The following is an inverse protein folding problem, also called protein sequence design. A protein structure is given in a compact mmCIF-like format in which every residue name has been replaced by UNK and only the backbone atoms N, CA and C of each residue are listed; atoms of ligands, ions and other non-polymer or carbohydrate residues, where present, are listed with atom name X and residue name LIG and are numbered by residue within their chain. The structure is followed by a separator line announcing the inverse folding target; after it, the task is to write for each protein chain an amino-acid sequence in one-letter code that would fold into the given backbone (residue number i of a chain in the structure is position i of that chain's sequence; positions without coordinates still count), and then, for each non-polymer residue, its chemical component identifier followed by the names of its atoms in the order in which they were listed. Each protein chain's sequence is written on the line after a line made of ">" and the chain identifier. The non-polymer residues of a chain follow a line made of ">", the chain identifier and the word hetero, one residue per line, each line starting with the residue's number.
data_IF_440961772448
#
_entry.id   IF_440961772448
#
_cell.length_a   1.000
_cell.length_b   1.000
_cell.length_c   1.000
_cell.angle_alpha   90.00
_cell.angle_beta   90.00
_cell.angle_gamma   90.00
#
_symmetry.space_group_name_H-M   'P 1'
#
loop_
_entity.id
_entity.type
_entity.pdbx_description
1 polymer ?
#
# COMPACT_ATOMS: atom_id res chain seq x y z
N UNK A 1 3.91 15.54 -16.75
CA UNK A 1 5.25 15.50 -16.19
C UNK A 1 6.10 14.61 -16.03
N UNK A 2 7.68 15.13 -16.39
CA UNK A 2 8.69 14.54 -16.81
C UNK A 2 8.90 13.27 -15.89
N UNK A 3 9.59 12.53 -16.84
CA UNK A 3 10.49 11.28 -16.62
C UNK A 3 11.44 11.61 -15.15
N UNK A 4 12.07 12.82 -15.30
CA UNK A 4 13.16 13.42 -14.48
C UNK A 4 12.02 13.37 -12.86
N UNK A 5 11.27 13.95 -12.59
CA UNK A 5 10.36 14.31 -11.57
C UNK A 5 9.67 13.24 -10.96
N UNK A 6 9.92 11.68 -11.77
CA UNK A 6 9.56 10.53 -11.34
C UNK A 6 10.58 9.67 -11.22
N UNK A 7 12.22 9.75 -11.45
CA UNK A 7 13.74 9.84 -10.48
C UNK A 7 13.80 10.55 -9.24
N UNK A 8 12.54 11.44 -8.65
CA UNK A 8 13.07 11.95 -7.82
C UNK A 8 12.32 11.52 -6.16
N UNK A 9 11.41 10.02 -6.44
CA UNK A 9 10.94 9.97 -5.21
C UNK A 9 11.34 8.55 -5.01
N UNK A 10 11.52 7.79 -3.54
CA UNK A 10 11.48 7.22 -3.06
C UNK A 10 10.32 5.61 -3.59
N UNK A 11 9.28 6.46 -3.88
CA UNK A 11 7.52 5.62 -4.12
C UNK A 11 7.81 5.21 -5.47
N UNK A 12 7.38 3.67 -5.73
CA UNK A 12 7.07 3.17 -7.06
C UNK A 12 5.69 4.26 -7.25
N UNK A 13 6.49 5.53 -7.88
CA UNK A 13 5.21 5.74 -8.66
C UNK A 13 4.27 4.79 -9.51
N UNK A 14 4.80 3.85 -10.44
CA UNK A 14 3.93 3.21 -11.38
C UNK A 14 3.09 2.28 -10.81
N UNK A 15 3.50 1.35 -10.04
CA UNK A 15 2.60 0.80 -9.13
C UNK A 15 1.58 1.34 -8.13
N UNK A 16 1.99 2.49 -7.71
CA UNK A 16 0.75 3.31 -7.06
C UNK A 16 -0.30 4.18 -7.99
N UNK A 17 0.38 4.41 -9.24
CA UNK A 17 -1.13 5.15 -10.66
C UNK A 17 -1.66 3.93 -11.01
N UNK A 18 -0.82 2.50 -11.37
CA UNK A 18 -1.43 1.71 -11.71
C UNK A 18 -2.90 1.37 -10.62
N UNK A 19 -2.72 1.55 -8.85
CA UNK A 19 -3.69 1.04 -8.40
C UNK A 19 -4.05 2.48 -7.60
N UNK A 20 -4.36 3.43 -8.25
CA UNK A 20 -4.98 4.85 -8.03
C UNK A 20 -4.34 5.71 -7.11
N UNK A 21 -3.89 4.84 -6.13
CA UNK A 21 -3.20 5.49 -4.59
C UNK A 21 -2.47 6.86 -5.43
N UNK A 22 -1.41 7.24 -5.83
CA UNK A 22 -0.89 8.45 -6.70
C UNK A 22 -2.16 9.26 -6.64
N UNK A 23 -3.07 9.03 -7.03
CA UNK A 23 -4.36 10.16 -7.45
C UNK A 23 -5.12 10.25 -6.71
N UNK A 24 -5.01 9.14 -5.21
CA UNK A 24 -5.60 9.49 -4.06
C UNK A 24 -4.87 10.60 -2.97
N UNK A 25 -3.84 10.46 -3.54
CA UNK A 25 -2.87 11.43 -2.36
C UNK A 25 -2.54 12.42 -2.98
N UNK A 26 -2.35 12.75 -4.05
CA UNK A 26 -1.50 14.03 -4.79
C UNK A 26 -2.60 15.17 -5.13
N UNK A 27 -2.58 16.24 -4.64
CA UNK A 27 -3.56 17.45 -4.55
C UNK A 27 -3.62 18.19 -5.40
N UNK A 28 -2.99 18.15 -6.69
CA UNK A 28 -3.00 18.94 -7.70
C UNK A 28 -4.37 17.72 -8.68
N UNK A 29 -4.83 16.62 -8.40
CA UNK A 29 -5.73 16.09 -8.75
C UNK A 29 -6.90 17.29 -9.47
N UNK A 30 -7.55 15.98 -10.38
CA UNK A 30 -8.90 17.05 -11.08
C UNK A 30 -10.08 17.01 -10.01
N UNK A 31 -10.62 18.21 -9.16
CA UNK A 31 -11.39 18.89 -8.41
C UNK A 31 -12.72 18.90 -8.80
N UNK A 32 -13.71 18.49 -8.21
CA UNK A 32 -15.16 18.50 -8.63
C UNK A 32 -15.49 19.45 -6.68
N UNK A 33 -16.18 20.35 -7.30
CA UNK A 33 -16.72 21.16 -6.23
C UNK A 33 -15.49 21.03 -5.23
N UNK A 34 -14.13 21.87 -5.23
CA UNK A 34 -13.43 21.75 -4.46
C UNK A 34 -12.26 20.46 -3.76
N UNK A 35 -13.16 19.37 -4.21
CA UNK A 35 -12.95 18.17 -3.60
C UNK A 35 -12.38 17.25 -4.58
N UNK A 36 -11.06 16.47 -4.13
CA UNK A 36 -10.41 15.57 -5.36
C UNK A 36 -11.82 14.37 -5.56
N UNK A 37 -11.85 14.45 -7.30
CA UNK A 37 -13.06 13.44 -7.75
C UNK A 37 -12.60 12.05 -6.87
N UNK A 38 -11.53 11.59 -6.87
CA UNK A 38 -10.66 10.25 -6.66
C UNK A 38 -11.28 9.74 -5.30
N UNK A 39 -11.52 11.18 -4.29
CA UNK A 39 -11.85 11.49 -2.46
C UNK A 39 -13.78 10.81 -2.63
N UNK A 40 -14.20 11.38 -3.37
CA UNK A 40 -15.59 11.26 -3.67
C UNK A 40 -15.74 9.70 -4.07
N UNK A 41 -15.54 9.63 -5.08
CA UNK A 41 -15.98 7.74 -5.60
C UNK A 41 -15.06 6.97 -4.66
N UNK A 42 -13.70 6.92 -4.38
CA UNK A 42 -14.03 6.35 -3.30
C UNK A 42 -14.61 6.44 -1.73
N UNK A 43 -15.56 7.69 -1.64
CA UNK A 43 -16.02 7.59 -0.67
C UNK A 43 -17.65 7.06 -1.01
N UNK A 44 -18.09 7.07 -2.06
CA UNK A 44 -19.36 6.51 -2.56
C UNK A 44 -18.74 4.43 -2.51
N UNK A 45 -17.72 3.89 -2.99
CA UNK A 45 -17.59 2.87 -2.71
C UNK A 45 -17.21 2.43 -1.14
N UNK A 46 -16.72 3.52 -0.13
CA UNK A 46 -16.73 2.97 1.43
C UNK A 46 -18.39 2.73 1.54
N UNK A 47 -19.29 4.08 1.03
CA UNK A 47 -20.54 3.63 1.80
C UNK A 47 -21.31 2.47 0.93
N UNK A 48 -21.33 1.88 0.06
CA UNK A 48 -21.63 0.23 -0.42
C UNK A 48 -20.75 -0.53 0.12
N UNK A 49 -19.24 -0.42 0.48
CA UNK A 49 -18.67 -1.70 1.60
C UNK A 49 -19.42 -1.49 2.84
N UNK A 50 -19.98 -0.23 3.56
CA UNK A 50 -20.41 -0.41 4.89
C UNK A 50 -21.85 -0.96 4.65
N UNK A 51 -22.87 -0.45 3.87
CA UNK A 51 -23.98 -1.64 3.48
C UNK A 51 -23.84 -3.02 3.71
N UNK A 52 -22.82 -3.41 2.72
CA UNK A 52 -22.65 -4.88 2.94
C UNK A 52 -22.47 -5.00 4.56
N UNK A 53 -21.65 -4.39 5.04
CA UNK A 53 -20.91 -5.12 6.20
C UNK A 53 -21.94 -5.09 7.14
N UNK A 54 -23.21 -4.19 7.09
CA UNK A 54 -24.33 -4.30 7.87
C UNK A 54 -24.91 -5.49 7.39
N UNK A 55 -25.29 -5.92 6.36
CA UNK A 55 -25.92 -7.12 6.01
C UNK A 55 -25.24 -8.25 6.70
N UNK A 56 -23.88 -8.30 6.10
CA UNK A 56 -23.31 -9.46 6.95
C UNK A 56 -23.55 -9.62 8.44
N UNK A 57 -23.51 -8.25 9.00
CA UNK A 57 -24.01 -7.97 10.79
C UNK A 57 -24.62 -9.14 11.14
N UNK A 58 -26.12 -8.58 10.37
CA UNK A 58 -27.74 -8.90 10.27
C UNK A 58 -27.66 -10.77 10.22
N UNK A 59 -26.98 -10.91 8.98
CA UNK A 59 -26.94 -12.30 8.72
C UNK A 59 -26.10 -13.11 9.52
N UNK A 60 -25.20 -12.79 9.98
CA UNK A 60 -24.63 -13.28 11.58
C UNK A 60 -25.07 -13.40 12.49
N UNK A 61 -26.08 -12.20 13.10
CA UNK A 61 -27.02 -12.64 13.96
C UNK A 61 -28.41 -13.37 13.64
N UNK A 62 -28.61 -13.20 13.20
CA UNK A 62 -29.62 -14.26 12.31
C UNK A 62 -28.86 -16.09 12.24
N UNK A 63 -27.93 -15.99 12.13
CA UNK A 63 -27.34 -17.74 11.95
C UNK A 63 -26.84 -17.98 13.93
N UNK A 64 -26.42 -16.92 14.51
CA UNK A 64 -25.84 -16.98 15.81
C UNK A 64 -26.52 -18.56 16.47
N UNK A 65 -28.09 -18.40 16.52
CA UNK A 65 -28.67 -19.30 17.65
C UNK A 65 -28.85 -20.96 16.46
N UNK A 66 -28.66 -21.08 15.35
CA UNK A 66 -29.01 -22.01 14.41
C UNK A 66 -27.37 -22.77 13.64
N UNK A 67 -26.78 -21.81 13.42
CA UNK A 67 -25.24 -22.33 13.37
C UNK A 67 -24.01 -21.58 13.22
N UNK A 68 -23.31 -21.20 14.35
CA UNK A 68 -22.53 -20.79 15.14
C UNK A 68 -21.08 -20.55 13.93
N UNK A 69 -20.80 -21.74 13.52
CA UNK A 69 -19.76 -21.91 12.64
C UNK A 69 -20.03 -20.30 11.67
N UNK A 70 -21.10 -20.83 10.86
CA UNK A 70 -21.77 -19.44 9.49
C UNK A 70 -21.32 -18.24 10.40
N UNK A 71 -22.53 -17.94 11.42
CA UNK A 71 -22.29 -17.11 12.39
C UNK A 71 -21.24 -15.95 12.75
N UNK A 72 -19.93 -16.58 12.84
CA UNK A 72 -18.28 -16.83 13.28
C UNK A 72 -17.89 -16.52 12.04
N UNK A 73 -18.00 -17.02 10.48
CA UNK A 73 -17.79 -16.42 9.30
C UNK A 73 -18.24 -14.87 8.70
N UNK A 74 -19.53 -14.46 9.03
CA UNK A 74 -20.23 -13.58 9.18
C UNK A 74 -19.64 -12.57 9.71
N UNK A 75 -19.72 -12.81 11.05
CA UNK A 75 -18.92 -11.89 11.96
C UNK A 75 -17.17 -11.25 11.77
N UNK A 76 -16.12 -12.41 10.77
CA UNK A 76 -15.22 -12.07 11.01
C UNK A 76 -15.05 -11.15 8.93
N UNK A 77 -16.33 -11.58 8.44
CA UNK A 77 -15.78 -10.75 7.39
C UNK A 77 -17.00 -9.63 7.27
N UNK A 78 -17.83 -9.00 8.20
CA UNK A 78 -17.93 -7.42 8.80
C UNK A 78 -16.72 -7.12 9.50
N UNK A 79 -15.87 -7.61 10.64
CA UNK A 79 -15.02 -6.54 10.78
C UNK A 79 -13.56 -6.61 9.75
N UNK A 80 -13.70 -7.43 9.24
CA UNK A 80 -12.80 -7.34 7.89
C UNK A 80 -13.09 -5.99 7.13
N UNK A 81 -14.33 -6.01 7.40
CA UNK A 81 -14.91 -5.05 5.83
C UNK A 81 -15.07 -3.77 6.58
N UNK A 82 -15.29 -3.51 8.05
CA UNK A 82 -14.84 -2.08 8.75
C UNK A 82 -13.60 -1.69 8.95
N UNK A 83 -12.66 -2.91 9.85
CA UNK A 83 -11.40 -2.61 9.57
C UNK A 83 -10.34 -1.56 8.06
N UNK A 84 -11.00 -2.46 6.56
CA UNK A 84 -11.09 -1.83 5.40
C UNK A 84 -11.64 -0.57 5.26
N UNK A 85 -12.68 0.19 5.61
CA UNK A 85 -12.95 0.89 5.75
C UNK A 85 -12.47 1.81 6.88
N UNK A 86 -12.04 1.55 7.55
CA UNK A 86 -11.32 2.80 8.77
C UNK A 86 -9.66 3.15 8.06
N UNK A 87 -8.77 1.45 7.42
CA UNK A 87 -7.87 2.07 6.48
C UNK A 87 -8.16 3.03 5.84
N UNK A 88 -8.46 2.69 4.62
CA UNK A 88 -9.28 3.46 3.60
C UNK A 88 -9.51 4.98 3.68
N UNK A 89 -10.49 5.13 5.10
CA UNK A 89 -10.39 6.34 5.72
C UNK A 89 -9.48 7.33 5.84
N UNK A 90 -8.32 6.90 6.56
CA UNK A 90 -7.14 7.41 7.10
C UNK A 90 -6.26 8.16 5.69
N UNK A 91 -6.66 7.32 4.75
CA UNK A 91 -5.99 7.59 3.48
C UNK A 91 -6.59 8.99 3.35
N UNK A 92 -7.89 8.71 3.00
CA UNK A 92 -8.50 9.76 1.90
C UNK A 92 -8.15 10.94 3.51
N UNK A 93 -8.97 11.19 4.67
CA UNK A 93 -8.58 12.03 5.88
C UNK A 93 -7.47 12.95 5.50
N UNK A 94 -6.39 12.14 5.83
CA UNK A 94 -4.77 12.27 5.62
C UNK A 94 -4.14 11.89 4.55
N UNK A 95 -4.73 12.43 3.39
CA UNK A 95 -4.14 12.38 1.69
C UNK A 95 -2.88 13.79 1.94
N UNK A 96 -3.40 14.45 2.15
CA UNK A 96 -2.23 15.99 2.46
C UNK A 96 -1.24 15.38 2.90
N UNK A 97 -1.19 15.19 4.63
CA UNK A 97 -0.46 14.81 5.11
C UNK A 97 0.25 13.54 4.98
N UNK A 98 0.18 12.39 3.77
CA UNK A 98 0.78 11.57 3.37
C UNK A 98 1.81 11.69 2.64
N UNK A 99 0.83 13.03 1.64
CA UNK A 99 1.72 13.26 0.36
C UNK A 99 2.70 14.20 0.54
N UNK A 100 2.47 14.78 2.19
CA UNK A 100 3.51 16.18 2.44
C UNK A 100 4.61 15.25 3.00
N UNK A 101 4.44 14.41 3.67
CA UNK A 101 5.24 13.37 4.21
C UNK A 101 6.14 12.34 3.64
N UNK A 102 5.81 11.93 2.08
CA UNK A 102 6.25 11.43 0.72
C UNK A 102 6.97 12.96 0.35
N UNK A 103 6.51 13.80 0.13
CA UNK A 103 7.52 14.73 -0.36
C UNK A 103 8.43 14.97 0.52
N UNK A 104 8.15 15.11 1.53
CA UNK A 104 9.29 15.31 2.43
C UNK A 104 10.36 14.44 1.87
N UNK A 105 10.00 13.21 2.11
CA UNK A 105 11.16 12.24 1.60
C UNK A 105 11.36 11.85 0.30
N UNK A 106 11.32 13.28 -0.38
CA UNK A 106 11.48 13.47 -1.94
C UNK A 106 13.24 13.58 -1.51
N UNK A 107 14.19 13.79 -2.35
CA UNK A 107 15.52 13.57 -2.71
C UNK A 107 15.86 14.88 -2.11
N UNK A 108 15.25 16.29 -2.29
CA UNK A 108 16.29 17.18 -2.58
C UNK A 108 17.07 17.96 -0.84
N UNK A 109 16.48 17.53 -0.27
CA UNK A 109 17.05 17.91 1.22
C UNK A 109 17.86 17.04 1.54
N UNK A 110 18.20 16.10 1.03
CA UNK A 110 19.51 14.99 1.56
C UNK A 110 20.82 14.86 0.57
N UNK A 111 20.66 16.05 -0.48
CA UNK A 111 21.56 16.24 -1.88
C UNK A 111 23.03 16.54 -1.50
N UNK A 112 24.06 16.28 -0.32
CA UNK A 112 24.98 17.26 0.13
C UNK A 112 26.33 15.76 -0.21
N UNK A 113 25.96 14.98 -0.70
CA UNK A 113 26.67 13.99 -1.64
C UNK A 113 26.59 13.17 -2.40
N UNK A 114 27.48 12.74 -3.34
CA UNK A 114 27.12 11.54 -4.20
C UNK A 114 26.85 9.83 -3.89
N UNK A 115 27.74 10.18 -2.64
CA UNK A 115 27.47 8.85 -1.71
C UNK A 115 26.18 8.91 -1.25
N UNK A 116 25.30 9.47 -0.64
CA UNK A 116 23.70 9.65 -0.37
C UNK A 116 23.22 8.87 -1.58
N UNK A 117 23.16 9.25 -2.69
CA UNK A 117 22.55 9.12 -4.05
C UNK A 117 22.30 7.32 -4.45
N UNK A 118 23.98 7.31 -4.55
CA UNK A 118 24.22 5.28 -4.68
C UNK A 118 23.62 4.68 -3.30
N UNK A 119 23.26 5.17 -1.94
CA UNK A 119 22.84 4.71 -0.97
C UNK A 119 20.93 4.11 -0.91
N UNK A 120 20.22 6.14 -1.67
CA UNK A 120 19.06 5.78 -2.31
C UNK A 120 18.60 5.38 -3.42
N UNK A 121 19.27 4.73 -4.86
CA UNK A 121 19.37 4.51 -5.78
C UNK A 121 18.73 2.75 -5.65
N UNK A 122 19.92 2.09 -4.59
CA UNK A 122 20.17 0.85 -4.07
C UNK A 122 18.34 0.63 -3.07
N UNK A 123 18.08 1.07 -2.35
CA UNK A 123 16.89 1.37 -1.64
C UNK A 123 15.51 1.81 -2.51
N UNK A 124 15.68 2.52 -3.36
CA UNK A 124 14.69 2.83 -4.42
C UNK A 124 14.76 1.30 -5.12
N UNK A 125 15.42 0.24 -5.96
CA UNK A 125 15.46 -0.67 -6.59
C UNK A 125 14.87 -1.62 -5.42
N UNK A 126 15.32 -1.72 -4.11
CA UNK A 126 14.68 -2.73 -3.37
C UNK A 126 13.55 -2.68 -3.02
N UNK A 127 12.72 -1.51 -2.97
CA UNK A 127 11.64 -1.02 -2.51
C UNK A 127 10.63 -1.41 -3.72
N UNK A 128 10.77 -1.07 -5.45
CA UNK A 128 10.48 -1.18 -5.75
C UNK A 128 10.33 -2.59 -6.44
N UNK A 129 11.35 -3.95 -6.28
CA UNK A 129 11.05 -4.89 -5.97
C UNK A 129 10.24 -5.65 -5.01
N UNK A 130 10.69 -5.27 -3.82
CA UNK A 130 9.56 -5.98 -2.51
C UNK A 130 8.24 -5.43 -2.76
N UNK A 131 7.95 -4.44 -3.25
CA UNK A 131 6.20 -4.04 -3.53
C UNK A 131 5.97 -4.43 -4.79
N UNK A 132 6.37 -4.74 -6.03
CA UNK A 132 6.04 -5.85 -6.50
C UNK A 132 5.87 -6.81 -6.41
N UNK A 133 6.76 -7.95 -5.60
CA UNK A 133 6.84 -9.10 -5.23
C UNK A 133 5.91 -9.11 -4.32
N UNK A 134 5.20 -8.38 -3.77
CA UNK A 134 3.84 -7.88 -2.57
C UNK A 134 3.10 -8.15 -3.39
N UNK A 135 2.89 -7.06 -4.58
CA UNK A 135 1.53 -6.77 -5.73
C UNK A 135 1.01 -8.04 -6.10
N UNK A 136 2.74 -9.58 -6.68
CA UNK A 136 2.17 -10.04 -7.62
C UNK A 136 1.72 -11.41 -6.32
N UNK A 137 2.37 -11.81 -5.26
CA UNK A 137 1.62 -12.38 -4.04
C UNK A 137 0.35 -12.12 -3.69
N UNK A 138 -0.10 -10.81 -3.80
CA UNK A 138 -1.41 -9.94 -3.25
C UNK A 138 -2.30 -10.37 -4.50
N UNK A 139 -1.98 -10.35 -5.60
CA UNK A 139 -3.29 -10.65 -6.50
C UNK A 139 -3.01 -12.01 -7.15
N UNK A 140 -2.16 -12.85 -6.83
CA UNK A 140 -2.15 -14.18 -6.82
C UNK A 140 -3.35 -15.07 -5.80
N UNK A 141 -3.01 -14.49 -4.72
CA UNK A 141 -3.47 -14.94 -3.11
C UNK A 141 -5.46 -14.80 -3.79
N UNK A 142 -5.48 -13.29 -4.39
CA UNK A 142 -7.39 -13.04 -4.49
C UNK A 142 -7.63 -14.45 -5.93
N UNK A 143 -6.84 -14.61 -6.79
CA UNK A 143 -6.93 -15.14 -7.72
C UNK A 143 -7.17 -16.63 -7.43
N UNK A 144 -6.12 -17.27 -6.33
CA UNK A 144 -6.32 -18.55 -5.80
C UNK A 144 -7.77 -18.74 -5.36
N UNK A 145 -8.00 -17.79 -4.30
CA UNK A 145 -9.21 -17.75 -3.26
C UNK A 145 -10.33 -17.88 -4.05
N UNK A 146 -10.38 -17.13 -5.80
CA UNK A 146 -11.47 -17.27 -5.93
C UNK A 146 -11.70 -18.41 -6.99
N UNK A 147 -10.66 -18.96 -7.68
CA UNK A 147 -10.29 -20.26 -8.14
C UNK A 147 -10.96 -21.15 -7.31
N UNK A 148 -10.44 -21.35 -6.05
CA UNK A 148 -10.50 -22.49 -4.93
C UNK A 148 -12.00 -22.68 -4.74
N UNK A 149 -12.96 -21.22 -4.23
CA UNK A 149 -14.20 -20.99 -4.07
C UNK A 149 -15.35 -21.64 -5.50
N UNK A 150 -14.87 -20.77 -7.11
CA UNK A 150 -14.88 -21.58 -8.10
C UNK A 150 -15.01 -23.10 -8.17
N UNK A 151 -14.08 -23.66 -7.87
CA UNK A 151 -13.97 -25.27 -7.88
C UNK A 151 -13.88 -26.00 -6.68
N UNK A 152 -14.70 -26.14 -5.97
CA UNK A 152 -15.24 -26.46 -4.58
C UNK A 152 -16.87 -25.96 -4.72
N UNK A 153 -17.36 -25.13 -5.69
CA UNK A 153 -19.04 -24.90 -5.85
C UNK A 153 -20.02 -25.71 -5.58
N UNK A 154 -19.42 -27.05 -5.34
CA UNK A 154 -20.55 -27.86 -4.86
C UNK A 154 -20.83 -28.15 -3.95
N UNK A 155 -20.13 -27.67 -3.18
CA UNK A 155 -20.68 -27.33 -1.44
C UNK A 155 -22.18 -26.96 -1.13
N UNK A 156 -23.22 -27.21 -0.08
CA UNK A 156 -23.97 -26.52 -0.27
C UNK A 156 -24.34 -26.12 1.39
N UNK A 157 -24.46 -25.04 1.64
CA UNK A 157 -24.30 -23.79 2.95
C UNK A 157 -25.81 -24.18 3.23
N UNK A 158 -26.26 -24.74 4.30
CA UNK A 158 -27.77 -24.38 4.18
C UNK A 158 -28.35 -23.18 5.06
N UNK A 159 -29.37 -22.62 4.16
CA UNK A 159 -29.98 -21.42 4.16
C UNK A 159 -31.64 -21.10 4.79
N UNK A 160 -31.78 -21.05 6.08
CA UNK A 160 -33.69 -20.99 6.32
C UNK A 160 -34.35 -19.96 5.67
N UNK A 161 -34.93 -20.23 5.11
CA UNK A 161 -36.37 -19.46 4.55
C UNK A 161 -37.08 -18.92 5.07
N UNK A 162 -38.01 -17.73 5.08
CA UNK A 162 -38.72 -17.07 5.52
C UNK A 162 -40.08 -18.28 5.90
N UNK A 163 -40.09 -19.30 5.34
CA UNK A 163 -41.42 -19.92 5.79
C UNK A 163 -40.94 -21.25 7.20
N UNK A 164 -39.54 -20.50 7.48
CA UNK A 164 -39.05 -21.31 8.56
C UNK A 164 -38.51 -22.93 7.58
N UNK A 165 -38.60 -23.61 6.22
CA UNK A 165 -37.70 -24.46 5.68
C UNK A 165 -36.19 -24.28 5.57
N UNK A 166 -36.01 -25.28 5.69
CA UNK A 166 -34.00 -25.14 5.84
C UNK A 166 -33.89 -25.55 3.63
N UNK A 167 -33.46 -24.35 3.00
CA UNK A 167 -32.60 -24.46 1.78
C UNK A 167 -31.61 -24.80 1.81
N UNK A 168 -31.15 -25.24 0.25
CA UNK A 168 -29.52 -25.12 0.07
C UNK A 168 -28.71 -24.13 -0.53
N UNK A 169 -28.45 -23.11 -0.70
CA UNK A 169 -27.61 -22.73 -1.32
C UNK A 169 -25.84 -23.00 -1.59
N UNK A 170 -26.16 -22.79 -3.17
CA UNK A 170 -24.61 -23.40 -3.30
C UNK A 170 -23.59 -22.71 -3.10
N UNK A 171 -22.13 -23.45 -2.79
CA UNK A 171 -21.19 -22.11 -2.28
C UNK A 171 -20.51 -21.54 -3.24
N UNK A 172 -20.28 -20.30 -2.81
CA UNK A 172 -19.98 -19.27 -3.36
C UNK A 172 -18.54 -18.25 -2.72
N UNK A 173 -17.98 -17.30 -2.80
CA UNK A 173 -16.99 -16.52 -2.66
C UNK A 173 -17.26 -15.90 -1.10
N UNK A 174 -18.45 -15.61 -0.87
CA UNK A 174 -18.52 -15.11 0.38
C UNK A 174 -19.42 -15.67 1.09
N UNK A 175 -20.45 -16.36 0.18
CA UNK A 175 -21.53 -16.89 0.33
C UNK A 175 -22.39 -15.84 1.40
N UNK A 176 -23.01 -14.66 0.96
CA UNK A 176 -24.18 -13.98 1.01
C UNK A 176 -25.44 -14.57 1.19
N UNK A 177 -25.81 -14.17 2.39
CA UNK A 177 -27.33 -14.75 2.53
C UNK A 177 -28.02 -13.56 1.84
N UNK A 178 -28.80 -13.49 0.95
CA UNK A 178 -29.72 -12.55 -0.14
C UNK A 178 -30.99 -12.29 -0.16
N UNK A 179 -31.25 -13.21 1.17
CA UNK A 179 -32.83 -13.44 1.20
C UNK A 179 -33.34 -13.70 -0.18
N UNK A 180 -33.16 -14.48 -1.01
CA UNK A 180 -34.10 -14.88 -2.31
C UNK A 180 -34.10 -16.66 -1.77
N UNK A 181 -34.98 -17.41 -2.50
CA UNK A 181 -34.82 -19.14 -2.10
C UNK A 181 -34.30 -19.55 -2.97
N UNK A 182 -33.72 -20.31 -2.47
CA UNK A 182 -32.48 -21.47 -3.19
C UNK A 182 -32.50 -21.57 -4.42
N UNK A 183 -33.89 -21.68 -4.74
CA UNK A 183 -34.15 -21.98 -6.48
C UNK A 183 -32.98 -20.78 -7.40
N UNK A 184 -33.90 -19.50 -6.49
CA UNK A 184 -33.55 -18.45 -7.05
C UNK A 184 -31.85 -18.34 -7.41
N UNK A 185 -31.08 -17.85 -6.51
CA UNK A 185 -29.97 -18.72 -5.75
C UNK A 185 -28.85 -19.42 -6.88
N UNK A 186 -29.47 -20.27 -6.90
CA UNK A 186 -28.78 -21.47 -7.62
C UNK A 186 -28.98 -21.76 -9.22
N UNK A 187 -30.28 -21.26 -9.39
CA UNK A 187 -30.05 -20.90 -10.49
C UNK A 187 -29.90 -19.98 -11.35
N UNK A 188 -29.23 -18.92 -10.91
CA UNK A 188 -28.51 -17.40 -10.89
C UNK A 188 -27.03 -17.52 -10.55
N UNK A 189 -26.88 -18.38 -10.38
CA UNK A 189 -25.48 -18.96 -9.75
C UNK A 189 -24.11 -17.98 -10.12
N UNK A 190 -23.60 -17.89 -11.53
CA UNK A 190 -22.77 -16.94 -11.31
C UNK A 190 -22.85 -15.46 -11.61
N UNK A 191 -24.17 -15.22 -11.58
CA UNK A 191 -24.51 -13.80 -11.22
C UNK A 191 -24.32 -13.02 -9.83
N UNK A 192 -24.40 -14.39 -9.00
CA UNK A 192 -24.48 -14.21 -7.28
C UNK A 192 -22.45 -14.42 -7.47
N UNK A 193 -22.69 -15.14 -8.14
CA UNK A 193 -20.76 -15.17 -7.98
C UNK A 193 -19.36 -14.70 -8.80
N UNK A 194 -20.81 -13.73 -9.35
CA UNK A 194 -19.56 -12.05 -10.04
C UNK A 194 -19.50 -11.29 -8.95
N UNK A 195 -20.81 -11.32 -7.78
CA UNK A 195 -21.03 -9.59 -7.49
C UNK A 195 -20.47 -9.94 -5.95
N UNK A 196 -20.77 -11.32 -5.56
CA UNK A 196 -19.28 -11.92 -4.47
C UNK A 196 -17.80 -11.74 -4.50
N UNK A 197 -17.32 -12.20 -5.56
CA UNK A 197 -15.92 -12.32 -6.27
C UNK A 197 -15.71 -10.83 -6.38
N UNK A 198 -16.70 -10.01 -6.86
CA UNK A 198 -16.21 -7.91 -7.53
C UNK A 198 -16.30 -7.53 -5.67
N UNK A 199 -17.00 -7.69 -4.98
CA UNK A 199 -16.70 -7.70 -3.56
C UNK A 199 -15.15 -8.12 -2.97
N UNK A 200 -15.25 -9.42 -3.06
CA UNK A 200 -13.81 -10.07 -2.45
C UNK A 200 -12.58 -9.80 -3.13
N UNK A 201 -12.31 -9.17 -4.39
CA UNK A 201 -11.70 -8.72 -5.14
C UNK A 201 -11.49 -6.87 -4.65
N UNK A 202 -12.59 -5.97 -4.01
CA UNK A 202 -12.29 -5.14 -3.90
C UNK A 202 -11.41 -4.82 -2.31
N UNK A 203 -12.30 -5.67 -1.21
CA UNK A 203 -11.51 -6.22 -0.19
C UNK A 203 -10.31 -6.04 -0.37
N UNK A 204 -9.48 -7.49 -1.16
CA UNK A 204 -8.03 -7.42 -1.34
C UNK A 204 -7.63 -5.89 -1.65
N UNK A 205 -8.34 -5.59 -2.23
CA UNK A 205 -7.15 -4.34 -3.30
C UNK A 205 -7.27 -2.69 -2.62
N UNK A 206 -8.13 -3.14 -1.25
CA UNK A 206 -7.84 -1.90 -0.57
C UNK A 206 -7.21 -2.54 0.97
N UNK A 207 -6.98 -3.23 1.20
CA UNK A 207 -6.09 -4.17 1.85
C UNK A 207 -4.48 -3.55 1.38
N UNK A 208 -4.55 -4.30 -0.08
CA UNK A 208 -3.57 -4.13 -0.41
C UNK A 208 -2.74 -2.71 -0.89
N UNK A 209 -3.61 -2.00 -0.90
CA UNK A 209 -3.32 -0.30 -0.83
C UNK A 209 -2.70 0.55 0.17
N UNK A 210 -3.39 0.13 1.23
CA UNK A 210 -3.03 0.47 2.59
C UNK A 210 -1.57 -0.07 3.12
N UNK A 211 -1.81 -1.12 3.06
CA UNK A 211 -0.24 -1.75 3.11
C UNK A 211 0.88 -1.85 2.29
N UNK A 212 0.48 -1.73 1.05
CA UNK A 212 1.85 -0.86 -0.18
C UNK A 212 2.31 0.67 0.72
N UNK A 213 1.44 0.98 1.04
CA UNK A 213 1.70 2.48 1.27
C UNK A 213 2.53 2.59 2.90
N UNK A 214 2.03 1.90 3.38
CA UNK A 214 2.74 1.95 5.03
C UNK A 214 3.88 1.52 4.36
N UNK A 215 4.04 -0.08 4.15
CA UNK A 215 5.48 -0.57 3.70
C UNK A 215 6.76 0.88 3.20
N UNK A 216 6.02 1.52 2.23
CA UNK A 216 6.54 2.49 1.24
C UNK A 216 7.19 3.50 2.61
N UNK A 217 5.92 3.97 3.63
CA UNK A 217 6.53 4.93 4.47
C UNK A 217 7.50 4.83 5.31
N UNK A 218 7.25 3.25 5.90
CA UNK A 218 8.56 2.56 6.72
C UNK A 218 9.83 2.70 6.22
N UNK A 219 9.92 1.84 4.68
CA UNK A 219 11.57 2.33 4.01
C UNK A 219 11.55 3.34 3.87
N UNK A 220 11.22 4.33 3.59
CA UNK A 220 11.55 5.34 3.30
C UNK A 220 11.67 6.65 4.34
N UNK A 221 11.08 5.93 5.57
CA UNK A 221 11.65 6.18 6.91
C UNK A 221 12.70 5.92 7.53
N UNK A 222 13.25 4.39 7.46
CA UNK A 222 14.52 3.60 7.36
C UNK A 222 15.60 4.84 6.88
N UNK A 223 15.08 4.86 5.10
CA UNK A 223 16.31 5.08 4.61
C UNK A 223 16.89 6.47 4.93
N UNK A 224 15.53 7.37 5.43
CA UNK A 224 16.43 8.67 5.56
C UNK A 224 17.08 8.67 7.05
N UNK A 225 16.29 8.13 8.34
CA UNK A 225 17.41 8.07 9.39
C UNK A 225 19.10 7.02 9.05
N UNK A 226 18.88 6.15 7.65
CA UNK A 226 20.29 5.78 7.71
C UNK A 226 21.22 6.71 6.58
N UNK A 227 20.70 8.19 6.22
CA UNK A 227 20.99 8.96 5.46
C UNK A 227 21.50 9.80 6.77
N UNK A 228 20.79 10.04 7.47
CA UNK A 228 20.91 10.75 8.61
C UNK A 228 22.01 10.24 9.85
N UNK A 229 22.10 8.85 10.16
CA UNK A 229 23.48 8.26 10.86
C UNK A 229 24.83 8.59 10.15
N UNK A 230 24.70 8.50 8.70
CA UNK A 230 26.00 8.45 7.68
C UNK A 230 26.25 9.82 7.95
N UNK A 231 25.47 10.92 7.85
CA UNK A 231 26.22 12.13 7.54
C UNK A 231 26.21 12.14 9.39
N UNK A 232 26.01 11.52 10.60
CA UNK A 232 26.77 12.17 11.96
C UNK A 232 27.70 11.76 12.05
N UNK A 233 28.03 10.18 11.45
CA UNK A 233 29.35 9.25 11.26
C UNK A 233 30.11 10.64 10.62
N UNK A 234 29.79 10.83 9.39
CA UNK A 234 31.21 11.66 8.23
C UNK A 234 31.69 13.35 8.87
N UNK A 235 30.49 13.49 10.31
CA UNK A 235 31.61 14.78 10.97
C UNK A 235 31.99 14.16 12.08
N UNK A 236 31.73 13.49 12.68
CA UNK A 236 32.31 12.94 13.74
C UNK A 236 34.24 12.56 13.14
N UNK A 237 34.02 12.17 12.09
CA UNK A 237 35.42 11.64 11.57
C UNK A 237 36.37 12.94 10.96
N UNK A 238 35.70 14.39 10.78
CA UNK A 238 36.29 15.33 10.49
C UNK A 238 37.15 16.08 11.54
N UNK A 239 36.77 16.18 12.77
CA UNK A 239 37.51 16.89 13.62
C UNK A 239 38.70 16.24 14.07
N UNK A 240 38.85 14.58 13.15
CA UNK A 240 40.54 13.91 14.10
C UNK A 240 41.26 14.13 12.95
N UNK A 241 41.98 14.89 12.07
CA UNK A 241 42.97 15.36 11.60
C UNK A 241 43.55 16.11 12.18
N UNK A 242 45.60 15.33 12.64
CA UNK A 242 45.90 16.50 13.31
C UNK A 242 46.69 17.63 12.91
N UNK A 243 46.40 19.03 13.11
CA UNK A 243 47.29 20.08 13.01
C UNK A 243 48.27 20.11 13.41
N UNK A 244 49.63 18.57 12.34
CA UNK A 244 50.69 18.01 12.85
C UNK A 244 51.76 17.57 11.29
N UNK A 245 51.32 18.67 10.59
CA UNK A 245 53.15 19.04 9.86
C UNK A 245 53.54 19.44 10.26
N UNK A 246 55.12 19.05 10.72
CA UNK A 246 55.83 20.00 11.21
C UNK A 246 56.06 21.20 10.10
N UNK A 247 56.32 22.20 10.77
CA UNK A 247 56.58 23.48 9.87
C UNK A 247 58.14 22.99 9.33
N UNK A 248 58.76 22.95 8.11
CA UNK A 248 60.35 23.02 7.84
C UNK A 248 60.65 23.94 7.41
N UNK A 249 61.11 24.91 9.10
CA UNK A 249 61.93 25.60 8.32
C UNK A 249 63.27 25.66 7.99
N UNK A 250 63.60 25.45 6.73
CA UNK A 250 65.26 25.52 6.40
C UNK A 250 65.78 26.43 5.80
N UNK A 251 66.40 27.76 6.82
CA UNK A 251 66.76 29.32 6.02
C UNK A 251 68.43 29.07 5.68
N UNK A 252 68.68 29.67 4.48
CA UNK A 252 69.90 29.96 4.30
C UNK A 252 70.86 28.89 3.51
N UNK A 253 71.28 28.45 2.44
CA UNK A 253 72.80 29.53 2.14
C UNK A 253 73.30 29.49 0.45
N UNK A 254 73.10 30.50 0.10
CA UNK A 254 73.34 31.40 -1.14
C UNK A 254 74.25 30.41 -1.67
N UNK A 255 74.54 30.21 -3.25
CA UNK A 255 75.75 30.25 -4.23
C UNK A 255 74.84 30.29 -5.37
N UNK A 256 75.32 31.13 -6.23
CA UNK A 256 75.35 32.38 -7.51
C UNK A 256 76.19 31.03 -8.34
N UNK A 257 75.90 30.26 -9.43
CA UNK A 257 76.50 30.04 -10.29
C UNK A 257 75.98 30.39 -11.53
N UNK A 258 77.26 30.92 -12.52
CA UNK A 258 76.34 31.84 -13.58
C UNK A 258 77.35 30.71 -14.66
N UNK A 259 76.91 30.03 -15.44
CA UNK A 259 76.89 30.15 -17.42
C UNK A 259 76.33 29.10 -18.16
N UNK A 260 76.07 29.43 -19.47
CA UNK A 260 75.97 28.77 -20.53
C UNK A 260 75.24 27.48 -20.79
N UNK A 261 75.09 27.05 -22.24
CA UNK A 261 74.58 27.28 -23.60
C UNK A 261 73.40 26.59 -23.79
N UNK A 262 72.86 27.15 -25.13
CA UNK A 262 73.39 28.23 -26.42
C UNK A 262 72.42 29.17 -25.66
#
# INVERSE_FOLDING_TARGET
>A
MDIQNMKNHIFNIKLARLTGLYQMLDPDTIKCRGRNIYHVVMSCVLLYMCLISMILMISGVYYWTVNIPISIDYFWKSVSTFYTIYKTSIIIRHSNDIWNCLSITRLDFTTFSNRNRQVLDRWRERLSWLTTIYAIIYTMSVVSYLVFTLVFNEGKTPVKNHDGSIGYYRQNVMNFYLMVSDETYNAHYYKFYFIEALFAAFMGFFFFIFDFLLVTLCFSMCCQMRIVCSAFESVGHKSVRDPQSPIDYTNGNTKITLMNTI
#
